data_IF_446881830377
#
_entry.id   IF_446881830377
#
_cell.length_a   1.000
_cell.length_b   1.000
_cell.length_c   1.000
_cell.angle_alpha   90.00
_cell.angle_beta   90.00
_cell.angle_gamma   90.00
#
_symmetry.space_group_name_H-M   'P 1'
#
loop_
_entity.id
_entity.type
_entity.pdbx_description
1 polymer ?
#
# COMPACT_ATOMS: atom_id res chain seq x y z
N UNK A 1 12.71 -4.83 17.07
CA UNK A 1 13.40 -4.58 15.64
C UNK A 1 13.83 -6.07 14.95
N UNK A 2 13.10 -6.51 14.26
CA UNK A 2 13.57 -6.81 12.66
C UNK A 2 15.08 -6.53 12.24
N UNK A 3 15.98 -6.94 12.70
CA UNK A 3 17.40 -6.81 12.13
C UNK A 3 17.22 -7.00 10.33
N UNK A 4 18.38 -6.41 9.51
CA UNK A 4 18.49 -6.70 7.86
C UNK A 4 17.99 -8.06 7.86
N UNK A 5 18.66 -8.90 8.17
CA UNK A 5 18.67 -10.49 8.17
C UNK A 5 17.27 -11.22 7.79
N UNK A 6 16.45 -10.33 8.15
CA UNK A 6 15.03 -10.91 8.00
C UNK A 6 14.73 -10.54 6.55
N UNK A 7 15.04 -9.99 5.37
CA UNK A 7 14.85 -9.56 4.13
C UNK A 7 16.21 -9.97 3.37
N UNK A 8 17.09 -10.76 3.85
CA UNK A 8 18.51 -11.06 3.38
C UNK A 8 17.63 -11.76 2.08
N UNK A 9 18.39 -11.87 0.81
CA UNK A 9 18.27 -12.84 -0.33
C UNK A 9 17.71 -12.01 -1.71
N UNK A 10 16.71 -10.70 -1.04
CA UNK A 10 15.73 -10.56 -2.21
C UNK A 10 16.59 -9.06 -2.72
N UNK A 11 17.51 -8.33 -2.52
CA UNK A 11 18.15 -7.57 -2.14
C UNK A 11 19.50 -7.38 -2.44
N UNK A 12 20.04 -6.78 -3.40
CA UNK A 12 21.72 -7.13 -3.39
C UNK A 12 22.42 -6.58 -2.41
N UNK A 13 23.05 -6.94 -1.52
CA UNK A 13 24.25 -6.32 -0.42
C UNK A 13 24.35 -4.78 -1.10
N UNK A 14 24.71 -4.36 -1.85
CA UNK A 14 24.64 -2.84 -2.73
C UNK A 14 23.67 -2.02 -2.23
N UNK A 15 22.50 -2.87 -2.35
CA UNK A 15 21.50 -2.06 -2.15
C UNK A 15 20.51 -2.02 -0.82
N UNK A 16 21.33 -2.63 -0.18
CA UNK A 16 20.29 -2.63 1.24
C UNK A 16 20.97 -1.73 2.01
N UNK A 17 21.97 -0.91 2.10
CA UNK A 17 21.88 0.35 2.71
C UNK A 17 20.98 1.31 2.66
N UNK A 18 20.41 1.57 1.17
CA UNK A 18 19.88 2.32 0.50
C UNK A 18 17.97 1.71 0.57
N UNK A 19 17.84 0.62 1.12
CA UNK A 19 16.72 0.51 1.71
C UNK A 19 15.98 0.40 2.53
N UNK A 20 16.99 0.14 3.71
CA UNK A 20 17.06 0.82 5.10
C UNK A 20 17.09 2.18 5.15
N UNK A 21 18.23 3.00 4.66
CA UNK A 21 17.55 4.36 4.97
C UNK A 21 16.19 4.72 4.22
N UNK A 22 15.74 4.02 3.48
CA UNK A 22 13.93 4.19 2.90
C UNK A 22 12.82 3.83 3.77
N UNK A 23 13.26 2.89 4.64
CA UNK A 23 12.18 2.55 5.24
C UNK A 23 11.22 3.34 5.97
N UNK A 24 10.14 3.34 6.64
CA UNK A 24 9.45 4.38 6.57
C UNK A 24 9.06 4.13 8.44
N UNK A 25 9.88 4.81 9.01
CA UNK A 25 9.43 3.89 10.59
C UNK A 25 9.12 5.45 11.59
N UNK A 26 8.39 5.36 12.28
CA UNK A 26 7.41 4.38 12.25
C UNK A 26 6.50 4.09 10.65
N UNK A 27 6.46 3.27 10.84
CA UNK A 27 5.36 2.67 9.40
C UNK A 27 3.50 3.42 9.12
N UNK A 28 3.44 3.96 10.42
CA UNK A 28 2.24 4.60 10.26
C UNK A 28 2.69 6.21 9.93
N UNK A 29 1.41 6.12 8.88
CA UNK A 29 1.81 7.65 8.21
C UNK A 29 0.73 9.20 9.57
N UNK A 30 1.30 9.88 9.41
CA UNK A 30 1.05 11.32 10.28
C UNK A 30 -0.25 11.62 9.49
N UNK A 31 -1.63 11.95 10.56
CA UNK A 31 -3.06 12.57 9.90
C UNK A 31 -2.81 13.61 9.14
N UNK A 32 -2.03 14.52 9.65
CA UNK A 32 -1.84 15.85 9.73
C UNK A 32 -1.42 16.53 7.93
N UNK A 33 -0.34 15.10 7.39
CA UNK A 33 0.25 15.46 6.15
C UNK A 33 -0.43 14.95 4.70
N UNK A 34 -1.28 14.57 5.16
CA UNK A 34 -2.51 13.55 4.39
C UNK A 34 -4.20 14.07 4.51
N UNK A 35 -4.80 13.64 3.74
CA UNK A 35 -6.44 13.95 3.58
C UNK A 35 -7.10 12.87 3.56
N UNK A 36 -6.83 11.86 5.03
CA UNK A 36 -7.63 10.93 5.54
C UNK A 36 -8.71 11.74 6.22
N UNK A 37 -9.78 11.31 5.41
CA UNK A 37 -11.31 11.88 5.96
C UNK A 37 -11.95 10.91 6.12
N UNK A 38 -11.68 9.86 5.80
CA UNK A 38 -12.70 8.38 5.47
C UNK A 38 -11.59 7.23 5.82
N UNK A 39 -10.52 7.37 5.84
CA UNK A 39 -9.71 6.22 6.08
C UNK A 39 -9.31 6.55 8.29
N UNK A 40 -9.19 5.34 9.10
CA UNK A 40 -9.62 4.94 10.40
C UNK A 40 -7.68 5.41 10.53
N UNK A 41 -6.90 4.89 9.84
CA UNK A 41 -5.51 4.70 10.13
C UNK A 41 -4.54 4.26 8.37
N UNK A 42 -3.41 5.31 8.53
CA UNK A 42 -2.65 4.50 7.07
C UNK A 42 -1.34 4.04 7.35
N UNK A 43 -0.73 3.55 6.89
CA UNK A 43 0.86 3.22 6.96
C UNK A 43 1.12 2.71 5.75
N UNK A 44 2.88 2.87 5.51
CA UNK A 44 3.65 2.54 4.56
C UNK A 44 4.78 1.83 4.88
N UNK A 45 5.54 1.25 3.96
CA UNK A 45 6.58 0.43 4.17
C UNK A 45 7.65 1.27 4.08
N UNK A 46 7.59 1.95 2.93
CA UNK A 46 8.65 2.74 2.72
C UNK A 46 8.33 4.54 2.16
N UNK A 47 9.38 5.18 2.15
CA UNK A 47 9.36 6.71 1.57
C UNK A 47 9.70 6.43 0.11
N UNK A 48 8.10 6.68 -0.73
CA UNK A 48 8.49 6.65 -2.16
C UNK A 48 10.08 7.51 -3.16
N UNK A 49 10.92 7.20 -2.50
CA UNK A 49 12.13 8.03 -3.43
C UNK A 49 13.46 6.64 -3.75
N UNK A 50 13.70 6.94 -4.93
CA UNK A 50 15.34 6.10 -5.10
C UNK A 50 15.08 4.48 -5.84
N UNK A 51 15.45 3.84 -5.09
CA UNK A 51 15.22 2.43 -5.34
C UNK A 51 13.74 2.03 -5.35
N UNK A 52 13.26 2.39 -4.44
CA UNK A 52 11.67 2.15 -3.99
C UNK A 52 10.84 2.59 -5.29
N UNK A 53 11.23 4.11 -5.69
CA UNK A 53 10.12 4.78 -6.49
C UNK A 53 10.72 3.35 -8.21
N UNK A 54 11.63 3.17 -8.27
CA UNK A 54 12.19 2.68 -9.49
C UNK A 54 11.59 1.24 -9.43
N UNK A 55 11.65 0.23 -8.28
CA UNK A 55 11.06 -0.73 -8.08
C UNK A 55 9.61 -0.79 -7.99
N UNK A 56 8.73 -0.02 -7.56
CA UNK A 56 7.34 0.05 -8.04
C UNK A 56 7.11 1.00 -9.89
N UNK A 57 7.90 1.28 -9.97
CA UNK A 57 7.33 1.82 -11.73
C UNK A 57 7.71 0.18 -12.37
N UNK A 58 8.75 -0.33 -11.81
CA UNK A 58 9.07 -1.54 -13.10
C UNK A 58 7.74 -2.29 -13.23
N UNK A 59 7.40 -2.39 -11.44
CA UNK A 59 6.45 -3.54 -11.74
C UNK A 59 5.03 -2.53 -12.36
N UNK A 60 4.80 -1.45 -12.25
CA UNK A 60 3.78 -0.89 -13.07
C UNK A 60 3.96 -1.05 -14.22
N UNK A 61 5.13 -1.25 -15.34
CA UNK A 61 5.39 -0.48 -16.41
C UNK A 61 5.68 -2.04 -16.84
N UNK A 62 6.80 -2.55 -16.35
CA UNK A 62 7.59 -3.55 -17.28
C UNK A 62 7.17 -4.99 -16.95
N UNK A 63 6.05 -5.52 -16.63
CA UNK A 63 5.66 -6.45 -16.33
C UNK A 63 6.41 -7.45 -15.09
N UNK A 64 7.32 -6.77 -14.14
CA UNK A 64 8.34 -7.32 -13.60
C UNK A 64 7.05 -7.73 -12.13
N UNK A 65 6.19 -8.59 -12.24
CA UNK A 65 5.16 -8.92 -11.41
C UNK A 65 6.29 -10.13 -10.04
N UNK A 66 7.08 -10.61 -10.37
CA UNK A 66 7.74 -11.01 -8.74
C UNK A 66 8.41 -9.98 -7.69
N UNK A 67 8.65 -8.72 -8.51
CA UNK A 67 8.94 -7.92 -7.81
C UNK A 67 7.61 -7.47 -7.02
N UNK A 68 6.23 -7.69 -7.73
CA UNK A 68 5.08 -7.37 -6.55
C UNK A 68 4.74 -8.01 -5.93
N UNK A 69 5.33 -9.37 -5.61
CA UNK A 69 5.89 -10.30 -4.31
C UNK A 69 6.68 -10.13 -3.44
N UNK A 70 8.01 -9.54 -3.70
CA UNK A 70 8.86 -8.74 -2.42
C UNK A 70 8.98 -8.17 -2.23
N UNK A 71 7.81 -6.96 -3.08
CA UNK A 71 7.45 -5.53 -2.11
C UNK A 71 6.35 -5.63 -0.98
N UNK A 72 5.54 -6.78 -1.54
CA UNK A 72 4.35 -7.36 -0.57
C UNK A 72 5.00 -7.97 0.63
N UNK A 73 6.03 -9.03 0.48
CA UNK A 73 6.57 -9.43 1.72
C UNK A 73 7.57 -8.49 2.08
N UNK A 74 7.85 -7.51 2.12
CA UNK A 74 8.36 -6.51 2.88
C UNK A 74 7.02 -5.13 3.58
N UNK A 75 5.67 -5.64 2.49
CA UNK A 75 5.26 -4.80 3.53
C UNK A 75 4.97 -5.57 4.93
N UNK A 76 4.17 -6.98 4.74
CA UNK A 76 4.24 -7.92 5.76
C UNK A 76 5.22 -7.47 6.74
N UNK A 77 6.51 -7.81 6.34
CA UNK A 77 7.38 -7.49 7.52
C UNK A 77 7.02 -6.19 8.13
N UNK A 78 7.35 -4.85 7.60
CA UNK A 78 7.88 -3.61 7.64
C UNK A 78 6.60 -3.02 8.65
N UNK A 79 5.49 -3.14 7.80
CA UNK A 79 3.95 -2.87 8.40
C UNK A 79 3.22 -3.61 9.67
N UNK A 80 3.10 -5.02 9.06
CA UNK A 80 2.29 -6.09 10.24
C UNK A 80 3.43 -6.79 11.76
N UNK A 81 4.80 -6.68 11.02
CA UNK A 81 5.82 -7.33 12.35
C UNK A 81 5.77 -8.83 11.78
N UNK A 82 4.92 -9.10 10.09
CA UNK A 82 5.92 -10.62 10.05
C UNK A 82 7.05 -11.03 9.81
N UNK A 83 7.08 -12.43 10.46
CA UNK A 83 8.68 -12.97 10.69
C UNK A 83 8.58 -14.18 9.69
N UNK A 84 9.60 -13.42 8.85
CA UNK A 84 10.14 -14.66 7.72
C UNK A 84 10.61 -16.06 8.57
N UNK A 85 9.98 -17.55 8.16
CA UNK A 85 10.37 -18.53 8.51
C UNK A 85 11.11 -18.69 7.31
N UNK A 86 12.39 -19.15 7.12
CA UNK A 86 13.72 -19.31 6.04
C UNK A 86 13.44 -20.93 6.15
N UNK A 87 13.16 -21.62 5.07
CA UNK A 87 13.47 -22.67 4.52
C UNK A 87 14.01 -23.34 3.51
N UNK A 88 15.17 -23.98 3.56
CA UNK A 88 16.13 -24.05 2.52
C UNK A 88 15.29 -24.41 1.36
N UNK A 89 15.89 -23.64 0.23
CA UNK A 89 14.58 -24.89 -1.38
C UNK A 89 13.35 -24.47 -1.26
N UNK A 90 12.74 -23.67 -0.10
CA UNK A 90 11.31 -23.42 -0.39
C UNK A 90 11.25 -21.67 -0.10
N UNK A 91 9.80 -21.59 -0.79
CA UNK A 91 9.60 -20.01 -0.72
C UNK A 91 9.54 -19.78 0.58
N UNK A 92 9.69 -17.82 1.42
CA UNK A 92 9.06 -17.74 2.33
C UNK A 92 8.23 -17.95 2.68
N UNK A 93 7.93 -18.91 4.18
CA UNK A 93 7.10 -18.78 4.97
C UNK A 93 6.80 -17.99 5.73
N UNK A 94 5.82 -17.20 6.44
CA UNK A 94 5.50 -16.27 7.16
C UNK A 94 4.51 -16.31 8.42
N UNK A 95 5.48 -16.56 9.89
CA UNK A 95 5.08 -16.59 11.06
C UNK A 95 4.65 -15.39 12.31
N UNK A 96 3.67 -15.88 12.77
CA UNK A 96 3.91 -14.64 13.94
C UNK A 96 2.43 -13.31 13.17
N UNK A 97 2.23 -13.53 12.67
CA UNK A 97 1.04 -12.11 12.19
C UNK A 97 -0.35 -12.95 12.33
N UNK A 98 -1.32 -12.69 13.15
CA UNK A 98 -2.60 -13.05 12.88
C UNK A 98 -3.31 -11.47 13.00
N UNK A 99 -3.30 -11.54 11.37
CA UNK A 99 -4.68 -10.01 11.19
C UNK A 99 -5.97 -10.30 11.28
N UNK A 100 -6.06 -12.07 10.99
CA UNK A 100 -7.76 -12.13 11.08
C UNK A 100 -8.46 -11.41 12.11
N UNK A 101 -8.54 -11.17 13.48
CA UNK A 101 -9.08 -10.51 14.29
C UNK A 101 -9.44 -9.04 14.07
N UNK A 102 -8.19 -8.63 13.27
CA UNK A 102 -8.02 -7.50 13.06
C UNK A 102 -9.29 -6.21 11.43
N UNK A 103 -8.53 -7.88 10.59
CA UNK A 103 -9.64 -7.15 9.39
C UNK A 103 -10.27 -8.53 8.69
N UNK A 104 -11.25 -8.12 8.41
CA UNK A 104 -12.17 -8.92 7.71
C UNK A 104 -12.20 -9.50 6.45
N UNK A 105 -11.39 -8.71 5.66
CA UNK A 105 -10.96 -8.51 3.65
C UNK A 105 -10.18 -7.94 3.38
N UNK A 106 -9.08 -7.68 2.52
CA UNK A 106 -8.37 -7.00 2.21
C UNK A 106 -8.85 -6.62 0.69
N UNK A 107 -8.92 -5.62 0.42
CA UNK A 107 -9.62 -4.79 -0.55
C UNK A 107 -8.65 -4.08 -1.88
N UNK A 108 -7.78 -4.58 -2.91
CA UNK A 108 -6.94 -3.57 -3.54
C UNK A 108 -8.09 -2.32 -3.94
N UNK A 109 -7.25 -0.90 -4.43
CA UNK A 109 -7.44 -0.19 -4.76
C UNK A 109 -7.44 -0.28 -6.80
N UNK A 110 -8.62 -0.21 -7.60
CA UNK A 110 -8.90 -0.76 -8.68
C UNK A 110 -7.83 0.51 -9.86
N UNK A 111 -7.07 0.18 -10.38
CA UNK A 111 -5.97 0.60 -11.13
C UNK A 111 -6.61 1.97 -11.81
N UNK A 112 -6.12 2.99 -12.16
CA UNK A 112 -6.60 4.21 -13.14
C UNK A 112 -6.82 3.57 -14.50
N UNK A 113 -5.37 2.80 -14.68
CA UNK A 113 -5.04 2.65 -16.47
C UNK A 113 -5.04 1.42 -16.16
N UNK A 114 -5.77 0.27 -16.57
CA UNK A 114 -5.62 -1.22 -16.30
C UNK A 114 -4.98 -1.97 -17.72
N UNK A 115 -3.75 -2.24 -17.81
CA UNK A 115 -3.33 -2.78 -18.73
C UNK A 115 -3.75 -4.29 -19.17
N UNK A 116 -3.82 -4.18 -20.74
CA UNK A 116 -5.02 -5.73 -21.00
C UNK A 116 -4.18 -6.56 -20.59
N UNK A 117 -4.82 -7.71 -19.48
CA UNK A 117 -4.82 -9.44 -19.36
C UNK A 117 -3.97 -8.99 -18.07
N UNK A 118 -3.48 -7.78 -17.80
CA UNK A 118 -2.94 -7.70 -16.16
C UNK A 118 -3.43 -7.13 -15.39
N UNK A 119 -2.87 -8.19 -14.36
CA UNK A 119 -3.43 -7.46 -12.60
C UNK A 119 -2.82 -6.34 -12.20
N UNK A 120 -3.77 -5.27 -11.59
CA UNK A 120 -2.64 -4.16 -11.59
C UNK A 120 -1.89 -4.27 -10.24
N UNK A 121 -0.70 -3.70 -9.55
CA UNK A 121 -0.25 -3.66 -8.71
C UNK A 121 -0.81 -3.68 -7.17
N UNK A 122 -1.92 -2.83 -7.18
CA UNK A 122 -2.39 -2.98 -5.70
C UNK A 122 -3.28 -4.54 -5.41
N UNK A 123 -3.53 -5.30 -6.70
CA UNK A 123 -4.07 -6.41 -6.97
C UNK A 123 -3.63 -7.76 -6.19
N UNK A 124 -1.90 -7.54 -6.67
CA UNK A 124 -0.86 -8.91 -6.85
C UNK A 124 -0.48 -8.26 -5.38
N UNK A 125 -0.43 -7.12 -4.82
CA UNK A 125 0.04 -7.25 -3.42
C UNK A 125 -1.07 -7.56 -2.41
N UNK A 126 -2.29 -7.10 -2.56
CA UNK A 126 -3.42 -7.82 -1.94
C UNK A 126 -3.72 -9.47 -1.49
N UNK A 127 -2.87 -9.99 -3.00
CA UNK A 127 -3.26 -11.42 -2.96
C UNK A 127 -2.49 -12.15 -2.41
N UNK A 128 -1.36 -11.12 -2.54
CA UNK A 128 0.17 -12.10 -1.58
C UNK A 128 0.32 -11.78 -0.42
N UNK A 129 -0.60 -10.39 0.23
CA UNK A 129 -0.75 -10.22 1.92
C UNK A 129 -1.45 -10.78 2.25
N UNK A 130 -2.75 -11.00 1.48
CA UNK A 130 -3.62 -11.82 1.70
C UNK A 130 -3.64 -13.54 2.14
N UNK A 131 -2.35 -13.89 1.68
CA UNK A 131 -1.91 -15.19 1.80
C UNK A 131 -1.10 -15.20 3.12
N UNK A 132 -0.55 -14.12 3.15
CA UNK A 132 0.58 -13.84 4.65
C UNK A 132 -0.18 -14.01 5.48
N UNK A 133 -0.91 -13.35 5.82
CA UNK A 133 -2.19 -12.52 6.57
C UNK A 133 -3.26 -13.65 6.91
N UNK A 134 -3.53 -14.45 6.40
CA UNK A 134 -4.42 -15.13 6.33
C UNK A 134 -5.82 -14.68 5.88
N UNK A 135 -5.85 -13.81 5.50
CA UNK A 135 -7.38 -12.47 5.52
C UNK A 135 -7.65 -13.08 3.60
N UNK A 136 -9.35 -12.77 3.54
CA UNK A 136 -9.89 -13.09 2.58
C UNK A 136 -9.35 -11.85 1.45
N UNK A 137 -9.07 -11.80 0.22
CA UNK A 137 -9.37 -10.96 -1.05
C UNK A 137 -10.55 -10.39 -1.59
N UNK A 138 -11.00 -9.78 -1.59
CA UNK A 138 -12.61 -9.26 -2.09
C UNK A 138 -11.74 -8.02 -3.25
N UNK A 139 -12.98 -7.61 -4.09
CA UNK A 139 -12.47 -7.06 -5.22
C UNK A 139 -13.59 -6.08 -5.84
N UNK A 140 -14.38 -5.37 -4.82
CA UNK A 140 -15.84 -4.78 -5.17
C UNK A 140 -15.06 -3.54 -5.77
N UNK A 141 -14.58 -2.94 -5.71
CA UNK A 141 -14.49 -1.48 -5.72
C UNK A 141 -14.19 -1.74 -7.42
N UNK A 142 -14.90 -0.30 -7.82
CA UNK A 142 -14.67 -0.36 -9.52
C UNK A 142 -14.50 1.59 -9.10
N UNK A 143 -13.69 2.02 -10.75
CA UNK A 143 -14.03 3.55 -11.08
C UNK A 143 -14.93 3.98 -11.55
N UNK A 144 -15.97 5.15 -11.11
CA UNK A 144 -17.45 5.55 -11.38
C UNK A 144 -16.79 6.54 -12.45
N UNK A 145 -16.24 7.43 -11.93
CA UNK A 145 -15.76 8.36 -12.74
C UNK A 145 -14.01 8.74 -12.72
N UNK A 146 -13.42 9.12 -13.92
CA UNK A 146 -11.97 9.86 -13.79
C UNK A 146 -12.32 11.19 -13.80
N UNK A 147 -12.03 11.36 -12.25
CA UNK A 147 -11.93 13.21 -11.80
C UNK A 147 -11.30 13.80 -12.40
N UNK A 148 -11.06 14.81 -13.26
CA UNK A 148 -10.17 15.75 -13.63
C UNK A 148 -9.49 16.17 -12.03
N UNK A 149 -8.07 16.26 -11.53
CA UNK A 149 -7.52 17.05 -11.16
C UNK A 149 -7.54 18.57 -10.85
N UNK A 150 -8.23 19.20 -10.23
CA UNK A 150 -8.44 20.35 -10.05
C UNK A 150 -7.56 20.68 -8.63
N UNK A 151 -6.89 21.66 -8.84
CA UNK A 151 -5.78 21.96 -8.32
C UNK A 151 -5.96 23.35 -6.94
N UNK A 152 -7.57 23.66 -7.12
CA UNK A 152 -7.58 24.72 -5.73
C UNK A 152 -9.05 24.64 -5.55
N UNK A 153 -9.33 23.06 -4.73
CA UNK A 153 -10.30 22.59 -3.85
C UNK A 153 -10.39 22.72 -2.54
N UNK A 154 -11.62 23.42 -1.86
CA UNK A 154 -11.61 23.39 -0.33
C UNK A 154 -12.18 21.93 0.14
N UNK A 155 -11.79 21.67 1.47
CA UNK A 155 -11.73 20.06 2.28
C UNK A 155 -13.48 20.05 1.73
N UNK A 156 -14.14 20.12 2.01
CA UNK A 156 -15.68 20.18 1.31
C UNK A 156 -15.57 19.35 -0.14
N UNK A 157 -15.11 20.48 -1.04
CA UNK A 157 -15.39 20.28 -2.66
C UNK A 157 -14.45 18.97 -2.76
N UNK A 158 -13.49 18.52 -2.06
CA UNK A 158 -12.77 17.41 -2.41
C UNK A 158 -13.57 16.52 -2.02
N UNK A 159 -14.11 16.40 -0.42
CA UNK A 159 -14.51 15.44 -0.46
C UNK A 159 -16.20 15.00 -1.12
N UNK A 160 -17.10 15.57 -1.85
CA UNK A 160 -18.00 15.86 -2.97
C UNK A 160 -17.66 14.96 -4.13
N UNK A 161 -16.41 15.39 -4.50
CA UNK A 161 -15.32 15.26 -5.60
C UNK A 161 -14.91 13.71 -5.05
N UNK A 162 -14.89 13.51 -3.90
CA UNK A 162 -14.22 12.05 -3.84
C UNK A 162 -15.43 10.75 -3.51
N UNK A 163 -16.36 11.51 -3.47
CA UNK A 163 -17.84 10.62 -2.99
C UNK A 163 -18.18 9.86 -4.49
N UNK A 164 -17.88 10.55 -5.54
CA UNK A 164 -18.25 10.25 -6.66
C UNK A 164 -17.44 9.85 -7.78
N UNK A 165 -15.82 9.12 -7.32
CA UNK A 165 -15.05 8.81 -7.85
C UNK A 165 -14.56 7.18 -7.99
N UNK A 166 -15.19 6.44 -6.97
CA UNK A 166 -15.31 5.61 -6.56
C UNK A 166 -16.65 4.73 -5.90
N UNK A 167 -17.21 3.41 -6.38
CA UNK A 167 -18.14 2.83 -6.00
C UNK A 167 -17.96 1.18 -5.75
N UNK A 168 -18.90 0.48 -4.98
CA UNK A 168 -18.60 -1.24 -4.78
C UNK A 168 -19.97 -1.47 -6.24
N UNK A 169 -19.17 -2.83 -6.26
CA UNK A 169 -20.49 -3.44 -7.45
C UNK A 169 -21.61 -3.47 -6.62
N UNK A 170 -22.79 -3.84 -7.63
CA UNK A 170 -24.12 -4.09 -6.83
C UNK A 170 -24.32 -5.45 -6.43
N UNK A 171 -24.70 -5.53 -5.32
CA UNK A 171 -25.07 -7.32 -4.28
C UNK A 171 -23.23 -6.76 -3.35
N UNK A 172 -22.32 -6.36 -3.41
CA UNK A 172 -21.62 -5.95 -2.41
C UNK A 172 -21.86 -5.64 -0.93
N UNK A 173 -21.91 -6.49 0.04
CA UNK A 173 -22.35 -6.44 1.44
C UNK A 173 -21.48 -6.48 2.38
N UNK A 174 -20.53 -5.07 2.67
CA UNK A 174 -19.42 -5.13 3.79
C UNK A 174 -19.81 -4.42 5.09
N UNK A 175 -21.21 -5.06 5.57
CA UNK A 175 -22.05 -4.59 6.74
C UNK A 175 -21.29 -5.77 7.75
N UNK A 176 -20.49 -4.12 8.88
CA UNK A 176 -19.59 -5.23 9.85
C UNK A 176 -18.38 -5.39 9.76
N UNK A 177 -17.98 -5.53 8.48
CA UNK A 177 -16.55 -5.60 8.08
C UNK A 177 -15.45 -4.64 8.24
N UNK A 178 -14.02 -5.14 9.19
CA UNK A 178 -13.10 -4.12 8.77
C UNK A 178 -12.38 -4.32 7.56
N UNK A 179 -11.79 -3.11 6.86
CA UNK A 179 -11.51 -3.60 5.18
C UNK A 179 -9.83 -3.20 5.97
N UNK A 180 -8.89 -4.13 5.29
CA UNK A 180 -7.92 -3.67 5.00
C UNK A 180 -7.58 -2.72 3.22
N UNK A 181 -7.36 -1.69 3.31
CA UNK A 181 -7.68 -1.10 1.49
C UNK A 181 -5.95 -1.23 1.04
N UNK A 182 -5.78 -1.84 0.11
CA UNK A 182 -3.94 -1.46 -0.62
C UNK A 182 -4.27 -1.04 -1.18
N UNK A 183 -3.19 -0.21 -1.95
CA UNK A 183 -2.66 0.96 -2.81
C UNK A 183 -1.10 0.65 -3.01
N UNK A 184 -0.52 0.57 -4.12
CA UNK A 184 1.09 0.97 -4.08
C UNK A 184 1.73 2.08 -3.51
N UNK A 185 1.15 3.31 -3.53
CA UNK A 185 1.91 4.17 -3.29
C UNK A 185 0.68 5.51 -2.66
N UNK A 186 1.08 5.79 -1.11
CA UNK A 186 -0.03 6.70 -0.55
C UNK A 186 0.72 8.40 -1.22
N UNK A 187 0.17 9.25 -2.04
CA UNK A 187 0.48 10.66 -1.68
C UNK A 187 -0.34 11.57 -0.87
N UNK A 188 -1.14 12.13 -1.47
CA UNK A 188 -2.12 13.01 -0.18
C UNK A 188 -2.85 12.46 0.10
N UNK A 189 -3.17 10.86 0.12
CA UNK A 189 -4.18 10.29 0.66
C UNK A 189 -5.91 10.44 0.17
N UNK A 190 -6.25 11.38 -0.68
CA UNK A 190 -7.42 11.43 -1.71
C UNK A 190 -7.48 9.97 -2.30
N UNK A 191 -6.71 9.60 -3.01
CA UNK A 191 -7.24 8.23 -3.43
C UNK A 191 -7.87 7.19 -2.64
N UNK A 192 -7.43 6.70 -1.57
CA UNK A 192 -7.47 6.17 -0.23
C UNK A 192 -8.70 6.87 0.36
N UNK A 193 -9.06 7.78 0.76
CA UNK A 193 -10.20 8.12 1.63
C UNK A 193 -11.38 8.03 0.28
N UNK A 194 -11.00 8.26 -0.61
CA UNK A 194 -12.41 8.47 -1.78
C UNK A 194 -12.76 6.86 -2.21
N UNK A 195 -11.84 5.48 -1.98
CA UNK A 195 -12.00 4.52 -1.92
C UNK A 195 -12.63 3.36 -0.45
N UNK A 196 -12.07 4.71 0.86
CA UNK A 196 -12.78 4.02 1.65
C UNK A 196 -13.66 4.84 1.91
N UNK A 197 -14.54 5.93 1.48
CA UNK A 197 -15.79 6.43 1.69
C UNK A 197 -16.76 5.46 0.66
N UNK A 198 -16.53 4.51 -0.54
CA UNK A 198 -17.33 3.86 -1.17
C UNK A 198 -17.83 2.40 -0.56
N UNK A 199 -16.34 2.31 0.26
CA UNK A 199 -16.51 0.65 1.05
C UNK A 199 -17.38 0.64 2.89
N UNK A 200 -17.56 2.31 2.85
CA UNK A 200 -18.18 3.05 4.04
C UNK A 200 -19.27 2.83 3.45
N UNK A 201 -19.88 3.22 2.63
CA UNK A 201 -21.43 3.32 1.94
C UNK A 201 -21.66 2.05 1.73
N UNK A 202 -20.87 1.13 1.23
CA UNK A 202 -21.32 -0.57 1.37
C UNK A 202 -21.12 -1.32 2.71
N UNK A 203 -21.40 -0.19 3.85
CA UNK A 203 -21.56 -1.31 4.97
C UNK A 203 -20.03 -1.55 5.67
N UNK A 204 -18.82 -1.27 5.68
CA UNK A 204 -17.70 -1.15 6.42
C UNK A 204 -17.67 -0.25 7.16
N UNK A 205 -17.44 -0.56 8.32
CA UNK A 205 -16.78 0.00 9.80
C UNK A 205 -16.11 0.73 9.77
N UNK A 206 -15.10 0.45 9.29
CA UNK A 206 -13.83 0.81 9.36
C UNK A 206 -12.91 0.33 7.87
N UNK A 207 -12.02 1.57 7.32
CA UNK A 207 -10.79 0.95 6.61
C UNK A 207 -9.57 1.79 7.34
N UNK A 208 -8.74 0.36 7.26
CA UNK A 208 -7.46 0.69 7.30
C UNK A 208 -6.53 0.96 5.92
N UNK A 209 -6.12 1.87 5.45
CA UNK A 209 -5.20 1.93 4.22
C UNK A 209 -3.54 1.41 4.18
N UNK A 210 -3.38 0.97 3.29
CA UNK A 210 -1.50 0.50 4.03
C UNK A 210 -1.01 0.29 2.36
N UNK A 211 0.28 0.84 2.03
CA UNK A 211 0.93 0.86 0.72
C UNK A 211 2.19 0.57 0.78
N UNK A 212 2.62 0.62 0.03
CA UNK A 212 4.30 0.07 -0.36
C UNK A 212 5.33 1.10 0.43
N UNK A 213 4.94 2.40 -0.63
CA UNK A 213 5.17 3.72 -0.13
C UNK A 213 4.68 4.92 0.04
N UNK A 214 4.98 5.96 0.94
CA UNK A 214 3.99 7.50 1.08
C UNK A 214 5.33 8.46 0.12
N UNK A 215 4.75 9.40 -0.19
CA UNK A 215 5.34 10.17 -1.06
C UNK A 215 5.40 11.36 0.03
N UNK A 216 6.19 11.22 1.14
CA UNK A 216 6.39 11.97 2.06
C UNK A 216 7.82 12.33 1.94
N UNK A 217 8.17 13.88 2.35
CA UNK A 217 9.85 14.20 2.47
C UNK A 217 10.74 13.48 3.45
N UNK A 218 11.50 12.90 2.77
CA UNK A 218 12.36 12.61 3.62
C UNK A 218 13.06 13.44 4.73
N UNK A 219 13.13 12.50 6.24
CA UNK A 219 13.88 13.01 7.18
C UNK A 219 15.54 13.76 6.67
N UNK A 220 15.91 14.93 6.79
CA UNK A 220 17.17 15.55 7.09
C UNK A 220 17.78 14.63 7.50
N UNK A 221 17.68 13.84 8.57
CA UNK A 221 18.86 13.04 8.93
C UNK A 221 19.29 11.77 7.63
N UNK A 222 18.00 11.19 6.87
CA UNK A 222 18.06 10.73 6.06
C UNK A 222 18.27 11.42 4.71
N UNK A 223 18.71 12.27 4.17
CA UNK A 223 18.96 12.76 3.09
C UNK A 223 20.61 12.03 2.70
N UNK A 224 20.31 11.96 1.75
CA UNK A 224 21.86 12.10 1.02
C UNK A 224 22.71 12.92 1.43
N UNK A 225 23.87 13.08 1.52
CA UNK A 225 24.28 14.45 1.18
C UNK A 225 24.74 14.87 -0.29
N UNK A 226 24.78 16.20 -0.58
CA UNK A 226 24.88 16.85 -1.47
C UNK A 226 25.78 16.39 -2.73
N UNK A 227 25.61 15.11 -3.63
CA UNK A 227 26.93 15.11 -5.13
C UNK A 227 27.87 16.23 -4.93
N UNK A 228 28.83 16.18 -4.23
CA UNK A 228 29.72 17.09 -4.55
C UNK A 228 29.87 16.60 -6.33
N UNK A 229 30.31 18.17 -6.99
CA UNK A 229 30.16 18.02 -7.83
C UNK A 229 32.06 17.78 -8.39
N UNK A 230 32.59 17.02 -9.01
CA UNK A 230 34.07 16.56 -9.19
C UNK A 230 34.31 18.23 -9.80
#
# INVERSE_FOLDING_TARGET
>A
MLGPDALQGTVCPACVPEEMRLQHIPARLPEGEHDFYAVREAAAAYYYEDIVRTAVLRCKRGGCFWYARELADRVAVLVFGALPAKQPGKMPQYAGVTALPLYSCIVPVPPRQPLPGMPGLPLLLARRLGAVLGVPVETPLYIKRRGRPQKELTREQRLQNARGAFGCRPGTDLTGKRVLLIDDIITTGATASACALALLEAGAVEVTAVAIAAAEELPKSRKKPPKTKP
#
